data_IF_439370175886
#
_entry.id   IF_439370175886
#
_cell.length_a   1.000
_cell.length_b   1.000
_cell.length_c   1.000
_cell.angle_alpha   90.00
_cell.angle_beta   90.00
_cell.angle_gamma   90.00
#
_symmetry.space_group_name_H-M   'P 1'
#
loop_
_entity.id
_entity.type
_entity.pdbx_description
1 polymer ?
#
# COMPACT_ATOMS: atom_id res chain seq x y z
N UNK A 1 24.82 -2.50 18.44
CA UNK A 1 24.49 -2.73 17.06
C UNK A 1 24.75 -3.85 16.70
N UNK A 2 23.83 -4.63 15.82
CA UNK A 2 23.56 -6.18 16.02
C UNK A 2 24.36 -6.49 14.57
N UNK A 3 25.23 -7.56 14.06
CA UNK A 3 25.66 -7.75 12.84
C UNK A 3 24.61 -7.98 11.81
N UNK A 4 23.84 -8.74 12.07
CA UNK A 4 22.21 -8.49 11.39
C UNK A 4 22.18 -7.27 10.68
N UNK A 5 21.89 -6.67 11.88
CA UNK A 5 21.52 -4.95 11.16
C UNK A 5 22.28 -4.43 10.49
N UNK A 6 23.29 -4.45 10.63
CA UNK A 6 24.49 -3.73 9.34
C UNK A 6 24.68 -4.22 8.56
N UNK A 7 24.60 -6.00 8.23
CA UNK A 7 24.57 -6.14 6.99
C UNK A 7 23.53 -5.97 5.97
N UNK A 8 22.48 -5.60 6.63
CA UNK A 8 21.09 -5.79 6.10
C UNK A 8 20.85 -4.52 5.74
N UNK A 9 21.52 -3.65 6.19
CA UNK A 9 21.42 -1.77 5.89
C UNK A 9 22.46 -1.95 4.96
N UNK A 10 23.75 -2.19 5.17
CA UNK A 10 24.54 -2.32 3.76
C UNK A 10 24.18 -2.57 2.62
N UNK A 11 23.22 -3.74 2.53
CA UNK A 11 22.95 -4.75 1.79
C UNK A 11 21.41 -3.52 0.83
N UNK A 12 20.96 -3.06 1.58
CA UNK A 12 19.99 -2.25 1.39
C UNK A 12 19.80 -0.75 0.66
N UNK A 13 20.97 -0.22 1.15
CA UNK A 13 21.91 0.99 1.09
C UNK A 13 22.49 0.82 -0.13
N UNK A 14 22.98 -0.42 -0.65
CA UNK A 14 23.95 -0.45 -1.66
C UNK A 14 22.64 -0.34 -2.78
N UNK A 15 21.65 -1.30 -3.06
CA UNK A 15 20.44 -1.45 -3.71
C UNK A 15 19.79 -0.02 -4.07
N UNK A 16 19.76 0.85 -3.10
CA UNK A 16 19.55 2.37 -2.91
C UNK A 16 20.17 3.11 -3.82
N UNK A 17 21.53 3.09 -4.18
CA UNK A 17 22.46 3.85 -4.29
C UNK A 17 22.95 3.78 -5.48
N UNK A 18 21.70 2.99 -6.52
CA UNK A 18 22.32 2.49 -7.97
C UNK A 18 21.36 3.62 -8.98
N UNK A 19 21.86 4.21 -9.71
CA UNK A 19 21.26 5.21 -10.76
C UNK A 19 19.27 4.75 -10.89
N UNK A 20 18.71 5.92 -10.94
CA UNK A 20 17.29 5.76 -11.03
C UNK A 20 17.08 4.34 -12.31
N UNK A 21 17.71 4.52 -13.52
CA UNK A 21 17.78 3.86 -14.55
C UNK A 21 17.30 2.06 -14.21
N UNK A 22 17.92 2.04 -13.11
CA UNK A 22 18.20 0.61 -12.95
C UNK A 22 17.26 -0.01 -10.90
N UNK A 23 16.88 1.19 -10.67
CA UNK A 23 16.32 0.75 -9.09
C UNK A 23 15.05 -0.35 -9.67
N UNK A 24 14.13 -1.21 -8.56
CA UNK A 24 13.62 -1.73 -8.51
C UNK A 24 12.82 -2.03 -7.32
N UNK A 25 12.26 -1.10 -6.61
CA UNK A 25 11.32 -0.79 -5.69
C UNK A 25 10.39 -1.91 -5.84
N UNK A 26 10.17 -2.58 -4.40
CA UNK A 26 8.96 -3.45 -3.80
C UNK A 26 7.56 -2.50 -4.34
N UNK A 27 7.43 -0.86 -4.47
CA UNK A 27 5.92 -0.60 -5.41
C UNK A 27 6.44 -0.68 -6.56
N UNK A 28 4.99 -0.75 -6.97
CA UNK A 28 4.50 -0.92 -8.60
C UNK A 28 5.93 -0.12 -9.67
N UNK A 29 6.31 0.85 -8.83
CA UNK A 29 6.89 2.04 -9.96
C UNK A 29 8.26 1.57 -9.98
N UNK A 30 8.84 0.83 -9.20
CA UNK A 30 10.22 0.11 -9.84
C UNK A 30 11.10 1.80 -8.89
N UNK A 31 11.54 2.30 -9.09
CA UNK A 31 11.56 4.21 -8.53
C UNK A 31 11.33 4.77 -7.41
N UNK A 32 12.65 5.38 -6.51
CA UNK A 32 12.41 6.20 -5.51
C UNK A 32 11.40 7.82 -5.90
N UNK A 33 10.60 8.27 -5.56
CA UNK A 33 10.01 8.79 -6.09
C UNK A 33 10.52 10.26 -5.59
N UNK A 34 11.00 11.83 -6.48
CA UNK A 34 11.84 12.45 -5.95
C UNK A 34 11.15 13.31 -4.73
N UNK A 35 10.04 13.39 -4.40
CA UNK A 35 9.29 14.08 -4.08
C UNK A 35 10.00 13.36 -2.26
N UNK A 36 10.38 12.09 -1.88
CA UNK A 36 10.19 11.31 -0.95
C UNK A 36 11.92 11.37 -0.59
N UNK A 37 13.00 11.98 -1.67
CA UNK A 37 14.27 11.71 -1.45
C UNK A 37 15.17 12.13 -0.54
N UNK A 38 14.93 13.53 -0.18
CA UNK A 38 15.36 13.76 1.07
C UNK A 38 14.69 13.61 2.06
N UNK A 39 13.73 13.07 2.56
CA UNK A 39 13.09 12.15 4.01
C UNK A 39 14.05 10.81 3.95
N UNK A 40 14.08 10.15 3.03
CA UNK A 40 14.47 8.70 2.63
C UNK A 40 16.17 8.79 3.38
N UNK A 41 16.55 9.82 2.57
CA UNK A 41 18.35 10.61 2.65
C UNK A 41 18.44 10.21 4.14
N UNK A 42 17.45 11.41 4.49
CA UNK A 42 17.62 11.66 6.37
C UNK A 42 17.61 10.62 7.13
N UNK A 43 16.51 9.61 7.07
CA UNK A 43 16.54 8.52 7.99
C UNK A 43 17.55 7.90 7.72
N UNK A 44 17.75 7.60 6.20
CA UNK A 44 19.61 6.81 6.36
C UNK A 44 20.54 7.03 6.84
N UNK A 45 21.02 8.19 6.83
CA UNK A 45 21.89 8.74 7.67
C UNK A 45 21.75 8.51 9.02
N UNK A 46 20.63 8.10 9.82
CA UNK A 46 20.92 7.44 11.30
C UNK A 46 21.03 6.01 11.53
N UNK A 47 22.13 5.48 11.86
CA UNK A 47 23.04 4.38 11.91
C UNK A 47 21.95 3.09 12.71
N UNK A 48 21.19 3.69 13.13
CA UNK A 48 20.23 2.61 13.89
C UNK A 48 18.96 2.29 12.79
N UNK A 49 18.82 2.75 11.79
CA UNK A 49 17.53 3.12 10.78
C UNK A 49 17.76 2.39 9.63
N UNK A 50 16.86 2.25 8.84
CA UNK A 50 17.40 1.88 7.01
C UNK A 50 15.84 1.52 6.22
N UNK A 51 15.49 2.72 5.67
CA UNK A 51 13.87 2.57 5.02
C UNK A 51 13.93 1.27 4.11
N UNK A 52 13.24 0.56 3.70
CA UNK A 52 13.08 -0.96 2.89
C UNK A 52 11.87 -0.30 1.58
N UNK A 53 11.49 0.75 1.82
CA UNK A 53 10.08 0.48 0.54
C UNK A 53 9.23 2.10 0.88
N UNK A 54 9.23 2.74 -0.14
CA UNK A 54 8.84 4.39 0.15
C UNK A 54 7.58 4.73 -0.88
N UNK A 55 6.38 5.00 -0.78
CA UNK A 55 5.65 5.79 -1.64
C UNK A 55 5.18 7.47 -1.31
N UNK A 56 5.71 8.27 -2.07
CA UNK A 56 5.86 9.89 -1.38
C UNK A 56 4.31 10.08 -1.25
N UNK A 57 3.38 9.37 -1.96
CA UNK A 57 1.94 9.78 -1.84
C UNK A 57 1.45 9.53 -3.29
N UNK A 58 0.44 9.57 -3.84
CA UNK A 58 -0.07 10.05 -5.03
C UNK A 58 -1.51 9.96 -5.08
N UNK A 59 -2.21 10.58 -6.62
CA UNK A 59 -3.45 11.10 -7.12
C UNK A 59 -3.49 9.86 -8.03
N UNK A 60 -4.52 8.92 -8.04
CA UNK A 60 -4.90 8.31 -9.08
C UNK A 60 -6.18 8.05 -9.82
N UNK A 61 -5.93 7.64 -10.56
CA UNK A 61 -7.23 6.78 -11.35
C UNK A 61 -7.38 5.56 -11.69
N UNK A 62 -8.65 4.82 -10.96
CA UNK A 62 -8.42 3.10 -10.60
C UNK A 62 -9.69 2.96 -11.39
N UNK A 63 -9.35 1.99 -11.70
CA UNK A 63 -10.86 1.25 -12.47
C UNK A 63 -11.18 -0.12 -11.37
N UNK A 64 -11.83 -0.35 -10.57
CA UNK A 64 -11.70 -1.88 -10.26
C UNK A 64 -11.76 -3.30 -10.65
N UNK A 65 -11.78 -4.30 -10.37
CA UNK A 65 -11.59 -5.40 -10.64
C UNK A 65 -13.03 -6.12 -11.57
N UNK A 66 -13.16 -6.74 -12.25
CA UNK A 66 -14.29 -8.04 -12.83
C UNK A 66 -15.04 -8.42 -11.64
N UNK A 67 -15.89 -8.15 -10.95
CA UNK A 67 -16.68 -9.01 -10.46
C UNK A 67 -16.83 -10.55 -11.05
N UNK A 68 -16.79 -11.53 -9.87
CA UNK A 68 -16.46 -12.83 -10.66
C UNK A 68 -17.96 -12.99 -10.09
N UNK A 69 -19.07 -13.34 -11.25
CA UNK A 69 -20.45 -13.96 -11.28
C UNK A 69 -20.13 -15.13 -10.55
N UNK A 70 -21.23 -15.11 -9.34
CA UNK A 70 -21.44 -16.27 -8.25
C UNK A 70 -22.08 -17.26 -9.30
N UNK A 71 -21.87 -17.79 -10.04
CA UNK A 71 -22.43 -18.43 -11.34
C UNK A 71 -21.65 -20.05 -11.96
N UNK A 72 -20.37 -19.31 -11.49
CA UNK A 72 -19.41 -20.68 -11.85
C UNK A 72 -18.95 -21.79 -11.43
N UNK A 73 -19.83 -22.47 -10.71
CA UNK A 73 -19.89 -24.05 -9.83
C UNK A 73 -20.60 -24.96 -11.26
N UNK A 74 -20.19 -25.03 -12.37
CA UNK A 74 -20.13 -26.43 -12.92
C UNK A 74 -19.03 -27.10 -13.17
N UNK A 75 -18.39 -27.76 -12.60
CA UNK A 75 -17.40 -29.00 -12.88
C UNK A 75 -17.85 -29.61 -13.98
N UNK A 76 -17.31 -29.66 -15.03
CA UNK A 76 -16.79 -30.30 -15.94
C UNK A 76 -14.80 -30.22 -16.64
N UNK A 77 -14.34 -31.90 -16.25
CA UNK A 77 -12.66 -31.89 -16.67
C UNK A 77 -13.24 -32.20 -18.24
N UNK A 78 -12.60 -31.02 -19.26
CA UNK A 78 -12.19 -31.65 -20.37
C UNK A 78 -10.72 -30.40 -21.12
N UNK A 79 -9.67 -30.81 -21.12
CA UNK A 79 -8.67 -30.01 -21.52
C UNK A 79 -9.37 -29.94 -23.20
N UNK A 80 -8.64 -28.54 -23.41
CA UNK A 80 -8.21 -27.85 -24.75
C UNK A 80 -7.16 -26.92 -24.49
N UNK A 81 -5.83 -26.97 -25.15
CA UNK A 81 -4.97 -25.78 -25.14
C UNK A 81 -5.26 -24.89 -26.17
N UNK A 82 -5.60 -23.58 -25.74
CA UNK A 82 -5.11 -22.18 -26.21
C UNK A 82 -4.64 -21.52 -25.53
N UNK A 83 -3.15 -21.56 -25.83
CA UNK A 83 -2.34 -20.43 -25.46
C UNK A 83 -2.32 -18.95 -25.91
N UNK A 84 -3.13 -18.29 -25.55
CA UNK A 84 -3.12 -16.83 -25.71
C UNK A 84 -2.28 -16.43 -24.30
N UNK A 85 -1.00 -16.71 -24.54
CA UNK A 85 0.24 -15.88 -23.71
C UNK A 85 -0.11 -13.98 -23.95
N UNK A 86 -0.72 -13.73 -22.73
CA UNK A 86 -1.11 -11.98 -22.58
C UNK A 86 -0.10 -12.00 -21.43
N UNK A 87 1.21 -11.98 -21.30
CA UNK A 87 1.95 -11.59 -20.26
C UNK A 87 2.05 -9.91 -20.53
N UNK A 88 1.20 -9.29 -20.28
CA UNK A 88 1.63 -7.89 -19.99
C UNK A 88 1.82 -7.69 -18.22
N UNK A 89 3.14 -7.42 -18.17
CA UNK A 89 3.26 -6.97 -16.40
C UNK A 89 3.48 -5.37 -17.24
N UNK A 90 2.86 -5.01 -15.92
CA UNK A 90 3.34 -4.11 -14.98
C UNK A 90 2.53 -3.26 -14.06
N UNK A 91 1.07 -2.83 -14.66
CA UNK A 91 0.07 -2.03 -13.96
C UNK A 91 -0.96 -2.74 -13.29
N UNK A 92 -1.20 -4.08 -13.08
CA UNK A 92 -2.40 -4.70 -12.34
C UNK A 92 -2.53 -4.11 -10.97
N UNK A 93 -3.82 -3.65 -10.33
CA UNK A 93 -3.85 -3.85 -9.24
C UNK A 93 -4.20 -4.10 -8.38
N UNK A 94 -4.13 -5.13 -6.80
CA UNK A 94 -4.43 -6.14 -6.05
C UNK A 94 -6.24 -6.54 -6.43
N UNK A 95 -6.32 -7.42 -6.92
CA UNK A 95 -7.82 -7.81 -6.91
C UNK A 95 -7.99 -7.67 -8.32
N UNK A 96 -7.47 -7.80 -9.58
CA UNK A 96 -7.76 -7.64 -11.14
C UNK A 96 -8.45 -6.31 -11.80
N UNK A 97 -8.15 -4.91 -10.44
CA UNK A 97 -8.24 -4.21 -10.74
C UNK A 97 -7.21 -3.08 -11.87
N UNK A 98 -7.43 -1.87 -12.23
CA UNK A 98 -6.21 -1.55 -12.87
C UNK A 98 -5.82 0.10 -12.98
N UNK A 99 -4.92 0.49 -12.68
CA UNK A 99 -4.59 2.31 -12.47
C UNK A 99 -4.40 2.47 -14.17
N UNK A 100 -5.44 3.28 -14.15
CA UNK A 100 -5.70 4.41 -15.61
C UNK A 100 -5.06 5.69 -15.52
N UNK A 101 -4.96 6.20 -13.98
CA UNK A 101 -4.09 7.55 -14.03
C UNK A 101 -3.11 7.36 -12.64
N UNK A 102 -1.74 7.87 -12.67
CA UNK A 102 -0.91 7.65 -11.71
C UNK A 102 -0.07 9.08 -11.63
N UNK A 103 -0.12 9.93 -10.43
CA UNK A 103 0.89 11.04 -10.53
C UNK A 103 1.23 11.33 -9.25
N UNK A 104 2.26 11.24 -9.04
CA UNK A 104 3.09 11.32 -7.34
C UNK A 104 3.09 13.01 -7.25
N UNK A 105 2.67 13.60 -7.89
CA UNK A 105 2.68 15.30 -8.07
C UNK A 105 1.65 15.97 -7.97
N UNK A 106 1.29 17.46 -7.39
CA UNK A 106 -0.10 18.11 -7.65
C UNK A 106 -0.12 18.09 -9.86
N UNK A 107 -1.69 17.59 -9.72
CA UNK A 107 -2.20 18.20 -10.99
C UNK A 107 -2.00 19.39 -11.32
N UNK A 108 -1.68 20.04 -12.88
CA UNK A 108 -1.69 20.98 -12.92
C UNK A 108 -2.81 21.13 -13.76
N UNK A 109 -4.04 21.86 -13.26
CA UNK A 109 -5.74 22.19 -13.74
C UNK A 109 -5.39 23.02 -15.07
N UNK A 110 -4.02 24.07 -14.85
CA UNK A 110 -4.57 25.07 -15.84
C UNK A 110 -4.25 25.02 -17.45
N UNK A 111 -3.11 23.57 -17.70
CA UNK A 111 -2.96 23.01 -18.63
C UNK A 111 -4.73 22.22 -19.17
N UNK A 112 -5.22 22.05 -18.39
CA UNK A 112 -6.33 20.87 -19.06
C UNK A 112 -7.50 22.28 -19.20
N UNK A 113 -7.94 23.21 -18.44
CA UNK A 113 -8.95 23.98 -18.29
C UNK A 113 -9.00 24.88 -19.38
N UNK A 114 -7.98 24.89 -20.33
CA UNK A 114 -7.80 26.04 -21.51
C UNK A 114 -8.52 25.64 -23.04
N UNK A 115 -8.52 24.35 -22.88
CA UNK A 115 -9.25 23.63 -24.52
C UNK A 115 -10.74 23.54 -24.44
N UNK A 116 -12.11 24.34 -23.92
CA UNK A 116 -13.08 23.93 -23.58
C UNK A 116 -13.63 24.48 -24.85
N UNK A 117 -13.89 23.68 -25.93
CA UNK A 117 -15.38 23.68 -27.16
C UNK A 117 -16.14 23.56 -26.34
N UNK A 118 -17.35 23.76 -26.26
CA UNK A 118 -18.84 23.80 -25.71
C UNK A 118 -19.58 22.58 -25.79
N UNK A 119 -19.24 22.20 -27.31
CA UNK A 119 -20.42 21.36 -28.00
C UNK A 119 -19.49 19.51 -28.32
N UNK A 120 -18.93 19.18 -27.23
CA UNK A 120 -18.91 17.70 -26.98
C UNK A 120 -19.33 17.15 -26.04
N UNK A 121 -19.73 15.90 -26.06
CA UNK A 121 -20.36 15.20 -25.06
C UNK A 121 -19.32 14.69 -24.31
N UNK A 122 -18.23 14.74 -24.37
CA UNK A 122 -16.64 14.01 -24.20
C UNK A 122 -16.07 15.12 -23.35
N UNK A 123 -15.98 14.27 -21.68
CA UNK A 123 -14.86 15.19 -20.80
C UNK A 123 -13.30 15.86 -21.18
N UNK A 124 -13.50 17.19 -21.86
CA UNK A 124 -11.46 17.52 -21.77
C UNK A 124 -10.51 16.63 -20.61
N UNK A 125 -11.50 17.13 -19.66
CA UNK A 125 -10.70 17.04 -18.76
C UNK A 125 -9.73 15.41 -17.91
N UNK A 126 -10.40 14.52 -18.21
CA UNK A 126 -10.75 13.07 -17.89
C UNK A 126 -9.53 13.03 -18.77
N UNK A 127 -10.48 13.38 -20.25
CA UNK A 127 -9.84 12.73 -21.77
C UNK A 127 -8.10 12.71 -21.38
N UNK A 128 -7.73 13.93 -21.67
CA UNK A 128 -6.00 14.66 -21.49
C UNK A 128 -5.77 14.24 -20.18
N UNK A 129 -6.43 13.91 -19.12
CA UNK A 129 -5.30 13.18 -17.90
C UNK A 129 -4.90 11.69 -18.48
N UNK A 130 -5.78 11.06 -19.29
CA UNK A 130 -5.80 9.66 -19.68
C UNK A 130 -4.79 9.90 -20.82
N UNK A 131 -4.58 10.57 -22.14
CA UNK A 131 -4.08 10.71 -22.97
C UNK A 131 -2.50 11.15 -22.88
N UNK A 132 -2.30 12.37 -21.66
CA UNK A 132 -1.13 12.22 -21.02
C UNK A 132 -0.13 11.21 -20.58
N UNK A 133 -0.89 10.16 -20.36
CA UNK A 133 0.01 9.04 -19.67
C UNK A 133 0.60 7.93 -20.96
N UNK A 134 -0.70 7.98 -21.85
CA UNK A 134 -0.33 7.54 -23.05
C UNK A 134 1.18 7.41 -23.90
N UNK A 135 1.03 8.91 -23.32
CA UNK A 135 1.98 9.57 -24.45
C UNK A 135 3.22 9.21 -23.44
N UNK A 136 3.79 9.11 -22.23
CA UNK A 136 4.68 9.02 -21.26
C UNK A 136 5.39 7.35 -21.41
N UNK A 137 4.23 6.64 -21.70
CA UNK A 137 4.20 5.06 -21.81
C UNK A 137 4.44 4.62 -23.05
N UNK A 138 5.55 4.84 -24.01
CA UNK A 138 5.80 4.65 -25.26
C UNK A 138 5.36 2.90 -26.11
N UNK A 139 4.03 3.02 -25.75
CA UNK A 139 3.40 2.12 -25.98
C UNK A 139 2.24 2.26 -26.94
N UNK A 140 2.92 2.04 -28.05
CA UNK A 140 2.30 2.71 -29.74
C UNK A 140 1.07 1.93 -29.94
N UNK A 141 0.38 0.92 -29.61
CA UNK A 141 -1.11 0.27 -29.81
C UNK A 141 -1.69 0.38 -28.56
N UNK A 142 -2.17 1.31 -27.79
CA UNK A 142 -3.23 1.21 -26.85
C UNK A 142 -4.63 2.09 -27.01
N UNK A 143 -5.27 2.07 -28.06
CA UNK A 143 -6.61 2.87 -27.97
C UNK A 143 -6.79 3.50 -27.10
N UNK A 144 -6.95 5.15 -27.39
CA UNK A 144 -7.35 5.74 -26.29
C UNK A 144 -8.83 5.71 -25.82
N UNK A 145 -8.94 4.83 -24.41
CA UNK A 145 -10.42 5.01 -23.91
C UNK A 145 -11.45 6.18 -24.49
N UNK A 146 -12.45 5.76 -25.39
CA UNK A 146 -13.60 6.79 -25.43
C UNK A 146 -14.45 7.02 -24.30
N UNK A 147 -14.31 8.55 -23.57
CA UNK A 147 -14.73 8.79 -22.35
C UNK A 147 -16.25 9.14 -22.90
N UNK A 148 -17.22 8.97 -22.34
CA UNK A 148 -18.97 9.45 -22.46
C UNK A 148 -19.28 9.99 -21.65
N UNK A 149 -20.08 11.77 -21.35
CA UNK A 149 -20.67 11.90 -20.46
C UNK A 149 -22.27 11.89 -20.40
N UNK A 150 -22.53 11.17 -19.57
CA UNK A 150 -24.29 11.06 -19.54
C UNK A 150 -24.56 10.78 -18.06
N UNK A 151 -24.70 11.93 -17.88
CA UNK A 151 -25.40 11.49 -16.08
C UNK A 151 -26.77 11.32 -15.88
N UNK A 152 -27.37 10.64 -16.99
CA UNK A 152 -29.00 10.03 -16.98
C UNK A 152 -28.73 8.27 -17.50
N UNK A 153 -27.13 7.49 -17.67
CA UNK A 153 -27.35 6.52 -17.65
C UNK A 153 -27.17 5.71 -16.89
N UNK A 154 -27.80 4.88 -16.83
CA UNK A 154 -27.62 3.90 -15.34
C UNK A 154 -26.61 2.93 -15.52
N UNK A 155 -26.35 2.46 -13.96
CA UNK A 155 -24.66 1.63 -13.97
C UNK A 155 -25.42 0.31 -14.06
N UNK A 156 -24.29 0.08 -15.39
CA UNK A 156 -24.76 -1.86 -15.86
C UNK A 156 -24.06 -2.38 -14.49
N UNK A 157 -24.66 -3.79 -14.15
CA UNK A 157 -24.29 -4.28 -13.18
C UNK A 157 -22.94 -4.98 -12.89
N UNK A 158 -22.70 -4.91 -14.09
CA UNK A 158 -20.98 -5.34 -14.85
C UNK A 158 -19.92 -4.81 -14.59
N UNK A 159 -20.52 -3.44 -14.70
CA UNK A 159 -19.89 -2.18 -15.06
C UNK A 159 -18.94 -2.00 -13.42
N UNK A 160 -17.53 -2.24 -13.88
CA UNK A 160 -16.16 -1.74 -13.16
C UNK A 160 -16.44 0.02 -12.65
N UNK A 161 -16.61 0.27 -11.77
CA UNK A 161 -16.22 1.46 -11.01
C UNK A 161 -14.96 2.21 -11.43
N UNK A 162 -15.18 3.54 -12.07
CA UNK A 162 -13.91 4.03 -12.08
C UNK A 162 -14.09 5.10 -10.79
N UNK A 163 -12.48 5.29 -9.63
CA UNK A 163 -12.58 5.81 -8.49
C UNK A 163 -11.59 7.09 -8.66
N UNK A 164 -11.58 8.53 -8.91
CA UNK A 164 -10.13 9.33 -8.57
C UNK A 164 -10.18 9.05 -6.59
N UNK A 165 -8.49 8.52 -6.70
CA UNK A 165 -8.10 8.41 -5.02
C UNK A 165 -7.04 9.43 -5.22
N UNK A 166 -6.75 9.75 -3.74
CA UNK A 166 -5.38 10.27 -3.32
C UNK A 166 -4.94 9.28 -2.01
N UNK A 167 -3.64 8.85 -2.31
CA UNK A 167 -3.42 8.06 -0.95
C UNK A 167 -2.06 8.48 -0.74
N UNK A 168 -1.76 8.58 0.91
CA UNK A 168 -0.79 9.85 1.39
C UNK A 168 0.45 8.61 1.04
N UNK A 169 1.63 9.56 1.58
CA UNK A 169 2.62 8.39 2.08
C UNK A 169 2.50 7.22 3.10
N UNK A 170 3.06 5.98 2.34
CA UNK A 170 3.67 4.58 3.22
C UNK A 170 5.46 4.67 3.09
N UNK A 171 5.95 4.58 4.28
CA UNK A 171 7.06 4.49 4.23
C UNK A 171 7.24 3.23 5.52
N UNK A 172 8.40 2.01 4.90
CA UNK A 172 9.03 1.24 5.74
C UNK A 172 10.17 1.58 6.04
N UNK A 173 10.25 1.61 7.39
CA UNK A 173 11.48 1.58 8.37
C UNK A 173 12.19 0.46 9.37
N UNK A 174 13.48 -0.16 8.96
CA UNK A 174 13.86 -1.37 9.53
C UNK A 174 14.68 -0.74 10.69
N UNK A 175 14.77 -1.29 11.63
CA UNK A 175 14.99 -0.23 13.07
C UNK A 175 16.12 -1.66 13.69
N UNK A 176 16.88 -1.20 14.19
CA UNK A 176 17.90 -2.01 14.61
C UNK A 176 18.08 -2.61 16.22
N UNK A 177 16.58 -2.13 16.59
CA UNK A 177 16.25 -2.38 18.07
C UNK A 177 14.66 -1.87 17.72
N UNK A 178 14.07 -2.66 19.39
CA UNK A 178 12.33 -2.11 19.55
C UNK A 178 13.06 -0.62 19.83
N UNK A 179 14.00 -0.44 20.72
CA UNK A 179 14.00 1.18 21.22
C UNK A 179 13.80 2.05 20.40
N UNK A 180 15.21 1.82 19.16
CA UNK A 180 15.03 2.85 17.98
C UNK A 180 13.60 2.86 16.94
N UNK A 181 12.67 1.27 17.33
CA UNK A 181 11.00 1.49 16.60
C UNK A 181 9.99 2.18 17.12
N UNK A 182 10.51 2.56 18.80
CA UNK A 182 9.81 3.00 19.52
C UNK A 182 9.78 4.78 19.39
N UNK A 183 11.34 5.31 19.37
CA UNK A 183 11.26 6.52 18.87
C UNK A 183 10.49 7.12 17.41
N UNK A 184 10.80 6.19 16.18
CA UNK A 184 10.89 6.41 15.15
C UNK A 184 8.70 6.30 14.77
N UNK A 185 7.79 5.50 15.89
CA UNK A 185 6.98 5.49 16.06
C UNK A 185 5.88 6.76 16.48
N UNK A 186 6.88 6.79 17.66
CA UNK A 186 6.18 8.25 18.35
C UNK A 186 6.36 9.56 17.65
N UNK A 187 7.73 9.36 17.08
CA UNK A 187 7.61 11.05 15.95
C UNK A 187 6.55 10.90 14.64
N UNK A 188 6.60 9.21 14.32
CA UNK A 188 5.32 9.38 13.36
C UNK A 188 4.23 9.55 13.61
N UNK A 189 3.26 9.01 14.66
CA UNK A 189 2.32 9.01 15.43
C UNK A 189 2.00 11.01 16.15
N UNK A 190 3.52 11.89 16.38
CA UNK A 190 3.57 13.19 16.40
C UNK A 190 3.07 13.97 14.99
N UNK A 191 3.70 13.45 14.61
CA UNK A 191 3.46 14.07 12.80
C UNK A 191 2.26 13.42 11.91
N UNK A 192 1.39 12.89 12.72
CA UNK A 192 -0.10 12.16 12.31
C UNK A 192 -0.10 11.31 10.98
N UNK A 193 0.89 10.38 11.33
CA UNK A 193 1.05 9.22 10.87
C UNK A 193 0.34 8.31 11.84
N UNK A 194 -1.31 8.11 12.09
CA UNK A 194 -1.47 7.20 13.45
C UNK A 194 -1.92 5.82 13.02
N UNK A 195 -1.81 5.59 12.09
CA UNK A 195 -1.99 4.03 11.52
C UNK A 195 -0.61 3.40 11.72
N UNK A 196 0.42 4.12 12.22
CA UNK A 196 1.51 3.87 12.26
C UNK A 196 1.62 2.83 13.18
N UNK A 197 3.02 1.56 12.63
CA UNK A 197 2.81 0.24 13.55
C UNK A 197 3.88 -0.33 13.79
N UNK A 198 4.29 -1.23 14.71
CA UNK A 198 5.59 -1.96 14.62
C UNK A 198 5.08 -3.61 14.57
N UNK A 199 6.17 -4.09 13.15
CA UNK A 199 5.96 -5.61 12.94
C UNK A 199 7.18 -6.30 13.03
N UNK A 200 7.51 -7.27 13.54
CA UNK A 200 8.49 -8.32 13.50
C UNK A 200 8.88 -8.35 12.33
N UNK A 201 10.57 -8.96 11.90
CA UNK A 201 10.76 -9.04 11.16
C UNK A 201 10.66 -10.68 10.87
N UNK A 202 9.87 -11.33 9.79
CA UNK A 202 9.98 -12.49 9.64
C UNK A 202 11.45 -13.28 9.60
N UNK A 203 11.82 -13.98 11.12
CA UNK A 203 13.32 -14.90 10.92
C UNK A 203 13.52 -15.69 9.32
N UNK A 204 14.89 -16.07 8.69
CA UNK A 204 14.52 -16.75 8.17
C UNK A 204 14.34 -18.19 8.48
N UNK A 205 13.34 -18.99 8.05
CA UNK A 205 13.14 -20.74 8.13
C UNK A 205 14.71 -21.14 8.81
N UNK A 206 14.59 -21.42 10.08
CA UNK A 206 15.94 -22.14 10.66
C UNK A 206 15.96 -23.35 9.86
N UNK A 207 16.87 -23.87 9.58
CA UNK A 207 16.62 -25.57 9.13
C UNK A 207 16.08 -26.15 10.16
N UNK A 208 14.59 -27.10 9.53
CA UNK A 208 13.98 -27.73 10.08
C UNK A 208 15.04 -28.68 11.51
N UNK A 209 15.18 -28.93 12.38
CA UNK A 209 15.75 -29.98 13.05
C UNK A 209 15.74 -31.55 12.72
N UNK A 210 16.24 -31.97 12.23
CA UNK A 210 16.37 -33.12 11.99
C UNK A 210 15.15 -33.93 12.31
N UNK A 211 14.60 -34.52 12.06
CA UNK A 211 13.44 -35.73 12.69
C UNK A 211 13.83 -36.76 13.53
N UNK A 212 13.60 -36.18 14.93
CA UNK A 212 13.29 -37.19 15.66
C UNK A 212 12.34 -38.01 15.91
N UNK A 213 12.39 -39.38 15.54
CA UNK A 213 11.37 -40.13 15.15
C UNK A 213 10.35 -40.34 16.11
N UNK A 214 8.83 -40.02 15.63
CA UNK A 214 7.61 -39.98 16.29
C UNK A 214 7.73 -41.69 16.35
N UNK A 215 7.82 -41.90 17.93
CA UNK A 215 7.41 -43.21 18.90
C UNK A 215 5.86 -43.00 18.93
N UNK A 216 5.15 -44.06 17.90
CA UNK A 216 3.72 -44.13 18.91
C UNK A 216 3.21 -45.03 20.00
N UNK A 217 2.81 -44.26 20.87
CA UNK A 217 2.37 -45.35 21.81
C UNK A 217 0.88 -45.21 22.08
N UNK A 218 -0.07 -46.55 22.25
CA UNK A 218 -1.33 -46.77 21.94
C UNK A 218 -1.89 -46.69 22.64
N UNK A 219 -3.49 -46.49 22.14
CA UNK A 219 -4.74 -46.09 22.67
C UNK A 219 -5.20 -47.40 24.11
N UNK A 220 -5.76 -47.15 25.55
CA UNK A 220 -6.17 -47.61 26.62
C UNK A 220 -7.99 -47.57 26.18
N UNK A 221 -8.53 -48.49 26.35
CA UNK A 221 -10.21 -48.40 26.28
C UNK A 221 -10.38 -48.66 27.55
N UNK A 222 -11.39 -48.20 28.40
CA UNK A 222 -12.32 -48.10 29.28
C UNK A 222 -13.07 -46.92 29.43
N UNK A 223 -14.49 -46.93 29.80
CA UNK A 223 -15.64 -47.98 29.88
C UNK A 223 -16.37 -47.36 29.87
N UNK A 224 -17.70 -48.01 29.77
CA UNK A 224 -19.33 -47.10 29.66
C UNK A 224 -19.98 -47.25 30.83
N UNK A 225 -20.91 -45.80 30.91
CA UNK A 225 -21.99 -45.34 30.96
C UNK A 225 -22.42 -45.75 33.15
N UNK A 226 -23.54 -44.70 33.26
CA UNK A 226 -24.67 -44.62 32.42
C UNK A 226 -25.71 -43.34 33.09
N UNK A 227 -26.39 -42.45 32.17
CA UNK A 227 -27.32 -41.73 32.63
C UNK A 227 -27.60 -40.66 33.79
N UNK A 228 -27.39 -39.39 33.17
CA UNK A 228 -28.01 -38.17 34.20
C UNK A 228 -28.46 -37.33 33.22
N UNK A 229 -29.68 -36.83 32.84
CA UNK A 229 -30.15 -35.64 32.44
C UNK A 229 -29.02 -34.80 32.46
N UNK A 230 -28.88 -33.99 32.10
CA UNK A 230 -28.25 -32.59 31.85
C UNK A 230 -29.52 -31.55 31.00
N UNK A 231 -30.19 -30.54 31.86
CA UNK A 231 -30.48 -29.55 31.67
C UNK A 231 -30.27 -28.42 30.52
N UNK A 232 -30.69 -28.68 29.55
CA UNK A 232 -30.46 -28.10 27.83
C UNK A 232 -30.24 -26.54 28.08
N UNK A 233 -29.93 -25.93 28.94
CA UNK A 233 -29.97 -24.30 29.47
C UNK A 233 -28.54 -24.03 29.67
N UNK A 234 -27.32 -24.86 30.35
CA UNK A 234 -25.94 -24.46 30.42
C UNK A 234 -25.29 -24.76 28.79
N UNK A 235 -25.69 -24.84 27.86
CA UNK A 235 -25.07 -25.13 26.75
C UNK A 235 -24.66 -23.54 26.22
N UNK A 236 -25.12 -22.44 26.54
CA UNK A 236 -24.61 -21.27 26.29
C UNK A 236 -23.86 -20.38 27.01
N UNK A 237 -22.42 -20.45 27.16
CA UNK A 237 -21.24 -20.13 27.73
C UNK A 237 -20.18 -20.31 27.17
N UNK A 238 -19.59 -21.01 26.75
CA UNK A 238 -17.89 -21.58 26.36
C UNK A 238 -17.76 -21.54 25.36
N UNK A 239 -17.91 -20.60 24.27
CA UNK A 239 -16.76 -20.11 23.18
C UNK A 239 -15.12 -20.54 23.95
N UNK A 240 -14.48 -21.16 23.10
CA UNK A 240 -13.18 -21.20 23.32
C UNK A 240 -12.40 -20.08 23.97
N UNK A 241 -11.84 -19.99 24.83
CA UNK A 241 -10.95 -19.13 25.20
C UNK A 241 -9.81 -18.79 24.34
N UNK A 242 -9.81 -18.58 23.13
CA UNK A 242 -9.03 -18.31 22.11
C UNK A 242 -7.36 -18.75 23.10
N UNK A 243 -6.39 -18.96 23.60
CA UNK A 243 -5.51 -18.80 23.82
C UNK A 243 -4.80 -18.41 23.32
N UNK A 244 -4.22 -16.98 23.89
CA UNK A 244 -3.49 -16.00 23.20
C UNK A 244 -2.07 -16.87 23.71
N UNK A 245 -1.27 -17.20 22.05
CA UNK A 245 -0.25 -17.90 22.01
C UNK A 245 0.54 -16.46 23.18
N UNK A 246 1.71 -16.94 23.97
CA UNK A 246 2.50 -17.10 24.99
C UNK A 246 3.03 -15.51 24.15
N UNK A 247 3.05 -14.62 24.54
CA UNK A 247 4.17 -13.09 23.64
C UNK A 247 5.07 -13.63 23.63
N UNK A 248 5.55 -14.32 22.66
CA UNK A 248 7.18 -14.34 22.84
C UNK A 248 8.02 -13.13 23.20
N UNK A 249 9.18 -13.40 23.99
CA UNK A 249 9.65 -12.44 24.72
C UNK A 249 10.00 -11.34 23.38
N UNK A 250 9.98 -10.33 23.29
CA UNK A 250 10.68 -9.24 22.27
C UNK A 250 11.85 -10.07 22.34
N UNK A 251 12.57 -10.51 20.84
CA UNK A 251 13.90 -10.26 20.33
C UNK A 251 14.02 -9.14 20.52
N UNK A 252 15.38 -8.75 20.86
CA UNK A 252 16.48 -7.61 20.91
C UNK A 252 16.72 -7.79 19.11
N UNK A 253 16.00 -7.99 18.07
CA UNK A 253 16.54 -7.76 16.98
C UNK A 253 15.97 -7.07 16.28
N UNK A 254 16.04 -7.11 15.02
CA UNK A 254 15.72 -5.77 13.81
C UNK A 254 13.82 -5.41 13.75
N UNK A 255 13.46 -4.62 13.84
CA UNK A 255 12.20 -4.87 13.70
C UNK A 255 11.68 -3.80 12.65
N UNK A 256 10.58 -3.85 11.70
CA UNK A 256 10.16 -3.01 11.15
C UNK A 256 8.93 -1.81 11.78
N UNK A 257 9.05 -0.56 11.26
CA UNK A 257 8.01 0.25 11.61
C UNK A 257 7.31 0.70 10.49
N UNK A 258 5.89 0.06 9.66
CA UNK A 258 5.26 0.70 8.84
C UNK A 258 4.93 2.28 9.22
N UNK A 259 5.43 3.29 8.30
CA UNK A 259 4.17 4.69 8.41
C UNK A 259 3.33 4.70 7.74
N UNK A 260 2.16 5.40 8.35
CA UNK A 260 1.31 5.25 7.00
C UNK A 260 0.42 6.14 7.69
N UNK A 261 -0.65 6.53 7.06
CA UNK A 261 -1.93 7.41 7.50
C UNK A 261 -3.30 7.35 6.32
N UNK A 262 -4.30 7.03 7.32
CA UNK A 262 -5.69 7.12 6.16
C UNK A 262 -6.43 8.77 6.64
N UNK A 263 -5.90 9.28 7.50
CA UNK A 263 -6.59 10.63 7.42
C UNK A 263 -6.31 11.96 6.63
N UNK A 264 -4.98 11.44 5.25
CA UNK A 264 -5.22 12.31 3.87
C UNK A 264 -5.69 11.60 2.98
N UNK A 265 -6.34 10.05 3.11
CA UNK A 265 -6.67 9.47 2.23
C UNK A 265 -7.84 9.88 1.06
N UNK A 266 -8.28 9.97 0.16
CA UNK A 266 -9.61 10.39 -0.68
C UNK A 266 -9.59 9.47 -1.58
N UNK A 267 -11.55 8.82 -1.89
CA UNK A 267 -11.66 7.53 -2.27
C UNK A 267 -12.78 8.49 -3.02
N UNK A 268 -13.03 8.75 -4.28
CA UNK A 268 -14.30 9.02 -4.91
C UNK A 268 -14.68 8.18 -6.46
N UNK A 269 -15.99 7.76 -6.42
CA UNK A 269 -16.26 7.39 -7.31
C UNK A 269 -16.46 8.76 -8.46
N UNK A 270 -16.17 8.16 -9.76
CA UNK A 270 -16.06 9.57 -10.94
C UNK A 270 -17.03 8.68 -12.33
N UNK A 271 -17.21 7.63 -12.34
CA UNK A 271 -17.65 6.59 -13.32
C UNK A 271 -17.67 5.48 -13.29
N UNK A 272 -17.65 4.47 -14.51
CA UNK A 272 -17.12 3.36 -14.60
C UNK A 272 -16.78 3.22 -16.23
N UNK A 273 -15.97 1.71 -16.16
CA UNK A 273 -15.20 1.51 -17.68
C UNK A 273 -16.70 0.40 -17.82
N UNK A 274 -16.89 0.40 -18.81
CA UNK A 274 -17.90 -0.62 -19.42
C UNK A 274 -17.56 -1.74 -20.29
N UNK A 275 -18.15 -2.51 -20.03
CA UNK A 275 -17.69 -3.80 -21.09
C UNK A 275 -16.96 -4.11 -22.29
N UNK A 276 -17.89 -2.61 -22.92
CA UNK A 276 -17.23 -2.25 -24.64
C UNK A 276 -15.62 -1.81 -24.42
N UNK A 277 -15.20 -1.21 -23.00
CA UNK A 277 -13.96 -0.55 -22.96
C UNK A 277 -14.17 0.54 -23.09
N UNK A 278 -14.91 1.00 -23.00
CA UNK A 278 -15.56 2.76 -22.68
C UNK A 278 -15.91 3.07 -21.58
N UNK A 279 -15.49 4.15 -21.20
CA UNK A 279 -14.95 4.96 -20.03
C UNK A 279 -16.37 5.89 -19.78
N UNK A 280 -17.45 5.78 -18.86
CA UNK A 280 -18.35 6.56 -18.77
C UNK A 280 -18.75 7.36 -17.84
N UNK A 281 -18.26 8.89 -17.57
CA UNK A 281 -17.77 9.38 -16.61
C UNK A 281 -19.62 9.74 -16.19
N UNK A 282 -19.60 9.51 -14.62
CA UNK A 282 -20.88 10.22 -13.61
C UNK A 282 -21.09 11.37 -13.41
N UNK A 283 -19.80 12.23 -13.43
CA UNK A 283 -19.96 13.20 -12.56
C UNK A 283 -19.32 14.55 -14.23
N UNK A 284 -19.55 16.03 -13.72
CA UNK A 284 -19.11 17.07 -14.68
C UNK A 284 -17.73 17.54 -14.38
N UNK A 285 -16.83 17.55 -15.28
CA UNK A 285 -15.79 18.37 -15.15
C UNK A 285 -15.23 19.71 -14.16
N UNK A 286 -16.17 20.40 -13.88
CA UNK A 286 -16.32 21.29 -12.51
C UNK A 286 -15.94 20.15 -11.31
N UNK A 287 -17.00 19.19 -10.86
CA UNK A 287 -16.99 18.83 -10.40
C UNK A 287 -15.53 17.55 -10.10
N UNK A 288 -14.88 17.15 -11.35
CA UNK A 288 -13.79 16.44 -11.47
C UNK A 288 -12.60 17.36 -11.11
N UNK A 289 -12.80 18.70 -11.69
CA UNK A 289 -11.39 19.38 -11.47
C UNK A 289 -11.59 19.89 -9.54
N UNK A 290 -12.82 20.25 -9.03
CA UNK A 290 -12.96 20.52 -7.19
C UNK A 290 -12.28 19.11 -6.68
N UNK A 291 -12.48 17.73 -7.11
CA UNK A 291 -11.94 16.49 -6.55
C UNK A 291 -10.12 16.44 -6.79
N UNK A 292 -10.02 17.09 -7.86
CA UNK A 292 -8.21 16.94 -8.16
C UNK A 292 -7.72 17.80 -7.44
N UNK A 293 -7.99 19.62 -6.99
CA UNK A 293 -7.89 20.27 -6.58
C UNK A 293 -8.32 19.66 -5.00
N UNK A 294 -8.84 19.06 -4.37
CA UNK A 294 -8.86 18.75 -3.10
C UNK A 294 -7.57 17.74 -3.01
N UNK A 295 -7.11 17.02 -4.47
CA UNK A 295 -5.99 15.90 -4.31
C UNK A 295 -4.92 16.39 -4.35
N UNK A 296 -4.90 17.92 -4.52
CA UNK A 296 -3.22 19.02 -5.00
C UNK A 296 -3.56 19.38 -3.62
N UNK A 297 -4.53 19.60 -2.60
CA UNK A 297 -4.71 20.35 -1.43
C UNK A 297 -3.98 19.40 -0.21
N UNK A 298 -4.53 18.04 -0.56
CA UNK A 298 -3.40 16.89 0.29
C UNK A 298 -2.08 16.60 -0.11
N UNK A 299 -1.35 17.25 -1.25
CA UNK A 299 -0.03 16.82 -1.72
C UNK A 299 0.22 17.75 -0.78
N UNK A 300 0.14 18.87 -0.38
CA UNK A 300 0.65 19.79 0.53
C UNK A 300 0.44 19.65 1.88
N UNK A 301 -0.29 19.02 2.64
CA UNK A 301 -0.30 18.40 3.63
C UNK A 301 0.26 17.69 3.99
N UNK A 302 0.41 16.32 2.99
CA UNK A 302 0.93 15.24 2.95
C UNK A 302 2.91 15.96 3.55
N UNK A 303 3.43 16.86 2.47
CA UNK A 303 4.85 17.26 2.42
C UNK A 303 4.74 17.59 3.92
N UNK A 304 3.67 18.83 4.78
CA UNK A 304 3.87 19.32 5.81
C UNK A 304 3.53 18.28 7.25
N UNK A 305 3.33 16.98 6.39
CA UNK A 305 3.46 15.59 7.55
C UNK A 305 4.80 15.04 7.28
N UNK A 306 5.09 14.73 5.98
CA UNK A 306 6.72 14.05 6.01
C UNK A 306 7.82 15.53 6.41
N UNK A 307 7.37 16.43 6.30
CA UNK A 307 8.60 17.61 7.32
C UNK A 307 8.37 17.08 9.05
N UNK A 308 7.18 17.12 9.68
CA UNK A 308 6.65 16.93 11.00
C UNK A 308 7.70 15.53 11.13
N UNK A 309 7.12 14.55 10.40
CA UNK A 309 8.20 13.48 10.57
C UNK A 309 9.43 13.34 10.66
N UNK A 310 10.13 13.82 9.78
CA UNK A 310 11.60 14.04 9.63
C UNK A 310 12.09 14.85 10.62
N UNK A 311 11.50 15.78 11.18
CA UNK A 311 12.07 16.70 12.17
C UNK A 311 11.88 16.09 13.64
N UNK A 312 10.71 15.58 13.84
CA UNK A 312 10.43 14.22 15.22
C UNK A 312 11.47 13.50 14.90
N UNK A 313 11.66 12.62 14.25
CA UNK A 313 12.83 11.52 14.10
C UNK A 313 14.19 12.42 14.71
N UNK A 314 14.89 13.13 13.43
CA UNK A 314 15.91 13.96 13.89
C UNK A 314 15.97 14.46 15.23
N UNK A 315 15.42 14.68 16.31
CA UNK A 315 14.96 15.06 17.12
C UNK A 315 14.98 13.65 18.06
N UNK A 316 14.48 13.24 17.72
CA UNK A 316 14.50 11.58 18.65
C UNK A 316 15.92 11.32 18.37
N UNK A 317 16.76 11.16 17.77
CA UNK A 317 18.06 10.20 17.73
C UNK A 317 18.99 11.49 18.44
N UNK A 318 18.77 12.59 18.05
CA UNK A 318 20.14 13.51 18.26
C UNK A 318 19.95 14.94 19.50
N UNK A 319 18.30 14.47 19.94
CA UNK A 319 18.66 15.65 21.01
C UNK A 319 19.26 15.16 22.42
N UNK A 320 19.36 14.32 22.63
CA UNK A 320 20.71 13.61 24.09
C UNK A 320 21.83 13.68 23.73
N UNK A 321 22.84 14.45 22.59
CA UNK A 321 23.99 14.40 22.36
C UNK A 321 25.12 15.92 22.43
N UNK A 322 24.01 16.46 23.42
CA UNK A 322 24.34 17.85 23.54
C UNK A 322 24.36 18.19 25.32
N UNK A 323 25.22 17.53 26.05
CA UNK A 323 25.09 17.97 27.63
C UNK A 323 26.24 16.97 28.06
N UNK A 324 27.48 16.99 27.46
CA UNK A 324 28.95 16.43 28.32
C UNK A 324 30.18 17.15 27.72
N UNK A 325 30.86 18.03 28.84
CA UNK A 325 32.20 18.86 28.28
C UNK A 325 32.44 19.86 27.88
N UNK A 326 32.36 21.14 28.35
CA UNK A 326 34.14 21.72 29.26
C UNK A 326 33.14 22.97 29.71
N UNK A 327 33.99 23.61 30.58
CA UNK A 327 34.93 23.45 31.63
C UNK A 327 35.03 24.33 32.67
N UNK A 328 34.99 24.13 33.79
CA UNK A 328 35.68 24.76 35.20
C UNK A 328 36.60 25.23 34.78
N UNK A 329 37.38 26.42 34.49
CA UNK A 329 38.53 27.03 35.11
C UNK A 329 38.07 28.26 35.62
#
# INVERSE_FOLDING_TARGET
MSQVFAAKKKKILSQLAVPTEDYVDASPKGSVDAPIRSLVGTINRIDSLVTTSSCSGRIAIYAEGAKKSSDDKLDVSGGTNSNVDTKNSSTQGKGGGAWLFVSHESVDLSSYLGSTSPSSSTSNLLHSLLVSLQNEIQDTQTSTPRVIVDPSATFPPDARILHLKFEPLILHVLCASLSSARKVLIAAQAAGFRESGISGVPEPPSPAPASAGRQSSPAEHQDMAPDGQMDEKEALRQYPKRQRKPQKQASDGPVIVAIRTTGLAMDAPIGYAATTGEIMLGVSDPYLSSLLTMGNDRFVRNEERKRRLRDGIIKAFFSGSSVAESGNV
#
